data_IF_410455147056
#
_entry.id   IF_410455147056
#
_cell.length_a   1.000
_cell.length_b   1.000
_cell.length_c   1.000
_cell.angle_alpha   90.00
_cell.angle_beta   90.00
_cell.angle_gamma   90.00
#
_symmetry.space_group_name_H-M   'P 1'
#
loop_
_entity.id
_entity.type
_entity.pdbx_description
1 polymer ?
#
# COMPACT_ATOMS: atom_id res chain seq x y z
N UNK A 1 12.70 5.88 -9.03
CA UNK A 1 12.18 6.23 -7.67
C UNK A 1 13.02 6.60 -6.31
N UNK A 2 12.92 7.62 -5.36
CA UNK A 2 14.04 7.25 -3.86
C UNK A 2 13.24 6.41 -3.34
N UNK A 3 14.52 5.76 -2.97
CA UNK A 3 13.81 4.82 -2.27
C UNK A 3 13.95 4.94 -0.64
N UNK A 4 12.90 4.29 0.18
CA UNK A 4 12.53 4.68 1.16
C UNK A 4 13.10 4.14 2.20
N UNK A 5 14.36 5.13 2.92
CA UNK A 5 15.21 4.83 3.96
C UNK A 5 14.01 4.22 5.49
N UNK A 6 12.98 5.25 5.47
CA UNK A 6 11.86 5.02 6.38
C UNK A 6 10.46 5.08 5.89
N UNK A 7 9.62 4.37 6.02
CA UNK A 7 8.14 4.53 5.33
C UNK A 7 7.14 4.39 6.88
N UNK A 8 6.46 4.59 6.07
CA UNK A 8 4.91 4.51 6.84
C UNK A 8 3.62 4.21 6.15
N UNK A 9 3.16 3.24 5.89
CA UNK A 9 2.00 2.08 4.93
C UNK A 9 0.80 2.70 5.57
N UNK A 10 -0.02 3.91 5.02
CA UNK A 10 -1.58 3.84 5.36
C UNK A 10 -2.38 3.21 4.27
N UNK A 11 -3.44 2.12 4.53
CA UNK A 11 -4.24 1.63 4.30
C UNK A 11 -5.70 1.60 4.73
N UNK A 12 -6.81 1.75 4.33
CA UNK A 12 -8.32 1.91 4.24
C UNK A 12 -8.44 0.55 5.82
N UNK A 13 -8.53 -0.85 5.13
CA UNK A 13 -8.78 -1.36 6.38
C UNK A 13 -8.03 -2.23 7.64
N UNK A 14 -8.34 -1.91 8.78
CA UNK A 14 -7.78 -2.67 9.84
C UNK A 14 -7.44 -3.99 9.14
N UNK A 15 -7.72 -4.38 8.45
CA UNK A 15 -7.16 -6.34 8.13
C UNK A 15 -6.41 -5.92 7.26
N UNK A 16 -6.10 -4.82 6.05
CA UNK A 16 -4.74 -4.76 5.32
C UNK A 16 -3.57 -4.16 6.34
N UNK A 17 -4.27 -4.06 7.56
CA UNK A 17 -2.75 -3.32 8.55
C UNK A 17 -1.85 -5.04 8.87
N UNK A 18 -2.37 -5.82 9.20
CA UNK A 18 -1.91 -7.18 8.93
C UNK A 18 -1.14 -8.05 7.59
N UNK A 19 -2.18 -7.71 7.00
CA UNK A 19 -1.81 -7.98 5.64
C UNK A 19 -0.53 -7.61 5.04
N UNK A 20 -0.43 -6.32 5.19
CA UNK A 20 1.05 -5.56 5.01
C UNK A 20 2.00 -6.23 5.91
N UNK A 21 1.94 -6.37 6.89
CA UNK A 21 2.60 -6.67 7.96
C UNK A 21 3.68 -8.18 7.80
N UNK A 22 2.53 -9.02 6.71
CA UNK A 22 2.98 -10.16 6.09
C UNK A 22 3.45 -10.27 5.49
N UNK A 23 3.17 -9.79 4.43
CA UNK A 23 3.53 -9.67 2.71
C UNK A 23 4.80 -8.76 2.53
N UNK A 24 5.19 -7.77 3.67
CA UNK A 24 6.69 -7.44 3.85
C UNK A 24 7.63 -8.52 4.10
N UNK A 25 7.37 -9.30 5.10
CA UNK A 25 8.06 -10.40 5.59
C UNK A 25 8.32 -11.33 4.12
N UNK A 26 7.18 -11.76 3.45
CA UNK A 26 7.28 -12.66 2.24
C UNK A 26 8.22 -12.06 1.31
N UNK A 27 7.58 -11.02 0.95
CA UNK A 27 8.73 -10.24 -0.02
C UNK A 27 10.49 -10.23 0.41
N UNK A 28 10.36 -10.15 1.61
CA UNK A 28 12.23 -9.56 2.54
C UNK A 28 12.65 -11.53 1.85
N UNK A 29 11.77 -12.23 2.60
CA UNK A 29 12.01 -13.71 2.23
C UNK A 29 12.41 -14.35 0.91
N UNK A 30 11.22 -14.00 -0.38
CA UNK A 30 10.80 -14.75 -1.56
C UNK A 30 11.68 -13.77 -2.59
N UNK A 31 12.02 -12.27 -2.45
CA UNK A 31 12.74 -11.57 -3.44
C UNK A 31 14.25 -10.95 -2.48
N UNK A 32 14.26 -11.64 -1.55
CA UNK A 32 15.83 -11.51 -1.34
C UNK A 32 16.09 -10.06 -0.68
N UNK A 33 15.08 -9.21 -0.62
CA UNK A 33 15.07 -7.43 -0.26
C UNK A 33 15.07 -7.36 0.79
N UNK A 34 16.07 -6.48 1.31
CA UNK A 34 16.18 -6.10 2.90
C UNK A 34 15.09 -4.80 3.11
N UNK A 35 14.10 -5.20 3.26
CA UNK A 35 13.50 -4.15 4.37
C UNK A 35 13.48 -3.51 5.27
N UNK A 36 13.31 -1.95 4.88
CA UNK A 36 13.59 -1.28 6.34
C UNK A 36 12.60 -1.63 7.53
N UNK A 37 13.49 -1.68 8.46
CA UNK A 37 13.09 -2.00 10.30
C UNK A 37 12.23 -0.69 10.55
N UNK A 38 12.59 0.65 10.17
CA UNK A 38 12.16 2.10 10.53
C UNK A 38 10.52 1.82 9.72
N UNK A 39 9.77 1.27 10.02
CA UNK A 39 8.49 1.23 9.25
C UNK A 39 7.28 1.34 10.70
N UNK A 40 6.27 1.60 9.49
CA UNK A 40 5.03 1.32 10.88
C UNK A 40 3.45 1.56 9.84
N UNK A 41 2.46 0.62 9.95
CA UNK A 41 1.82 0.42 8.90
C UNK A 41 -0.03 0.45 9.69
N UNK A 42 -0.31 1.53 9.48
CA UNK A 42 -1.66 2.08 10.16
C UNK A 42 -3.07 2.03 9.19
N UNK A 43 -4.46 1.97 9.86
CA UNK A 43 -5.67 2.01 8.53
C UNK A 43 -5.82 3.27 9.28
N UNK A 44 -6.72 3.67 8.58
CA UNK A 44 -7.35 5.09 8.41
C UNK A 44 -8.75 5.17 8.77
N UNK A 45 -9.22 3.77 9.23
CA UNK A 45 -9.96 3.38 10.08
C UNK A 45 -11.11 3.12 9.14
N UNK A 46 -11.80 3.17 7.56
CA UNK A 46 -13.06 3.73 7.20
C UNK A 46 -12.67 3.97 6.06
N UNK A 47 -14.03 3.99 4.97
CA UNK A 47 -14.05 4.55 3.74
C UNK A 47 -13.97 6.07 3.98
N UNK A 48 -13.21 6.43 2.70
CA UNK A 48 -13.11 8.39 2.54
C UNK A 48 -11.97 9.24 3.26
N UNK A 49 -11.83 8.40 4.20
CA UNK A 49 -10.47 8.76 5.44
C UNK A 49 -9.34 9.05 4.57
N UNK A 50 -9.11 8.59 3.78
CA UNK A 50 -7.81 8.33 3.07
C UNK A 50 -8.29 9.76 2.50
N UNK A 51 -9.00 10.01 1.48
CA UNK A 51 -9.14 10.71 0.42
C UNK A 51 -9.67 12.35 0.77
N UNK A 52 -10.24 12.50 2.13
CA UNK A 52 -10.43 13.31 2.86
C UNK A 52 -9.12 14.36 3.41
N UNK A 53 -8.24 13.15 4.17
CA UNK A 53 -7.26 13.23 5.28
C UNK A 53 -6.05 12.84 4.59
N UNK A 54 -5.90 13.04 3.27
CA UNK A 54 -4.64 12.68 2.95
C UNK A 54 -3.30 13.33 2.87
N UNK A 55 -3.49 14.65 3.12
CA UNK A 55 -2.42 15.88 3.67
C UNK A 55 -1.92 15.89 4.99
N UNK A 56 -3.30 15.76 5.61
CA UNK A 56 -2.81 15.47 7.29
C UNK A 56 -2.52 14.42 7.17
N UNK A 57 -2.56 13.31 6.98
CA UNK A 57 -2.01 12.04 7.00
C UNK A 57 -0.34 11.92 6.66
N UNK A 58 -0.44 12.45 5.65
CA UNK A 58 1.18 12.87 4.87
C UNK A 58 2.05 13.46 6.21
N UNK A 59 1.56 14.81 6.27
CA UNK A 59 2.12 15.48 7.42
C UNK A 59 2.44 14.58 8.82
N UNK A 60 1.55 13.94 9.21
CA UNK A 60 1.92 12.80 10.37
C UNK A 60 2.74 12.15 10.06
N UNK A 61 2.69 11.27 8.32
CA UNK A 61 3.58 10.66 8.64
C UNK A 61 5.06 10.95 8.72
N UNK A 62 5.33 11.98 7.72
CA UNK A 62 6.51 12.78 7.80
C UNK A 62 7.22 13.01 8.78
N UNK A 63 6.62 13.12 10.10
CA UNK A 63 7.31 13.67 11.21
C UNK A 63 8.37 12.77 11.97
N UNK A 64 7.88 11.32 11.27
CA UNK A 64 8.98 10.01 11.98
C UNK A 64 9.80 9.49 10.87
N UNK A 65 8.76 9.72 9.36
CA UNK A 65 9.42 8.83 8.34
C UNK A 65 9.40 9.49 7.28
N UNK A 66 10.54 8.71 6.37
CA UNK A 66 10.89 9.73 5.06
C UNK A 66 10.12 9.45 3.90
N UNK A 67 8.89 8.47 4.03
CA UNK A 67 7.80 8.01 2.90
C UNK A 67 6.72 7.79 4.05
N UNK A 68 5.77 8.36 2.73
CA UNK A 68 4.58 7.62 3.27
C UNK A 68 4.02 7.19 2.10
N UNK A 69 3.14 5.80 2.38
CA UNK A 69 3.37 4.54 1.23
C UNK A 69 1.29 4.81 1.73
N UNK A 70 0.70 5.23 0.74
CA UNK A 70 -1.11 5.43 0.73
C UNK A 70 -1.61 3.88 -0.53
N UNK A 71 -2.03 3.15 0.53
CA UNK A 71 -2.74 2.12 -0.48
C UNK A 71 -3.96 2.25 -0.53
N UNK A 72 -4.82 2.54 -1.79
CA UNK A 72 -6.40 2.59 -1.60
C UNK A 72 -6.72 1.48 -2.76
N UNK A 73 -8.15 1.38 -2.36
CA UNK A 73 -8.71 0.18 -3.29
C UNK A 73 -9.20 1.16 -4.49
N UNK A 74 -9.67 1.21 -5.81
CA UNK A 74 -10.01 1.33 -6.69
C UNK A 74 -11.26 1.92 -7.25
N UNK A 75 -11.85 0.52 -6.71
CA UNK A 75 -13.77 0.33 -7.55
C UNK A 75 -13.74 1.04 -8.95
N UNK A 76 -13.14 0.27 -9.28
CA UNK A 76 -13.21 0.95 -10.85
C UNK A 76 -13.38 2.35 -11.17
N UNK A 77 -12.78 3.18 -10.21
CA UNK A 77 -12.67 4.25 -10.06
C UNK A 77 -11.00 5.10 -10.37
N UNK A 78 -9.97 3.95 -10.07
CA UNK A 78 -8.51 4.22 -10.13
C UNK A 78 -7.94 5.37 -10.28
N UNK A 79 -8.19 5.63 -12.11
CA UNK A 79 -7.75 7.04 -12.59
C UNK A 79 -7.99 8.29 -11.48
N UNK A 80 -9.38 8.42 -11.53
CA UNK A 80 -10.17 9.49 -10.99
C UNK A 80 -9.08 9.86 -9.87
N UNK A 81 -9.13 9.01 -9.04
CA UNK A 81 -8.89 8.60 -7.53
C UNK A 81 -7.44 9.07 -7.43
N UNK A 82 -6.67 8.60 -8.48
CA UNK A 82 -5.21 8.46 -8.36
C UNK A 82 -4.79 10.02 -8.47
N UNK A 83 -5.73 10.28 -9.92
CA UNK A 83 -5.69 12.15 -10.13
C UNK A 83 -5.92 13.19 -8.78
N UNK A 84 -7.03 13.04 -8.27
CA UNK A 84 -7.70 13.62 -7.49
C UNK A 84 -6.36 13.23 -5.92
N UNK A 85 -5.74 11.97 -5.59
CA UNK A 85 -4.93 12.45 -4.24
C UNK A 85 -3.72 13.31 -5.09
N UNK A 86 -3.75 12.58 -5.46
CA UNK A 86 -1.71 13.06 -6.38
C UNK A 86 -1.86 14.41 -6.47
N UNK A 87 -2.93 14.87 -6.86
CA UNK A 87 -2.98 16.60 -6.92
C UNK A 87 -3.06 17.16 -5.55
N UNK A 88 -3.63 16.40 -4.84
CA UNK A 88 -3.43 17.23 -3.08
C UNK A 88 -2.25 17.10 -2.85
N UNK A 89 -1.68 15.85 -3.03
CA UNK A 89 -0.01 15.39 -2.35
C UNK A 89 1.23 16.35 -3.05
N UNK A 90 0.98 17.08 -4.07
CA UNK A 90 1.53 17.33 -5.19
C UNK A 90 1.87 19.34 -4.61
N UNK A 91 0.01 19.70 -4.33
CA UNK A 91 0.50 20.76 -3.68
C UNK A 91 1.22 21.22 -2.38
N UNK A 92 1.72 20.31 -1.58
CA UNK A 92 2.06 19.91 -0.43
C UNK A 92 3.67 20.94 -1.04
N UNK A 93 4.62 21.50 0.06
CA UNK A 93 6.23 22.01 0.16
C UNK A 93 6.91 20.52 -0.46
N UNK A 94 7.94 21.29 -1.10
CA UNK A 94 8.83 19.73 -0.96
C UNK A 94 9.83 20.05 -0.05
N UNK A 95 9.43 18.93 1.57
CA UNK A 95 10.70 18.95 2.52
C UNK A 95 11.19 18.10 1.88
N UNK A 96 12.59 18.84 2.54
CA UNK A 96 13.98 17.71 1.68
C UNK A 96 13.80 16.38 2.51
N UNK A 97 13.63 15.53 1.18
CA UNK A 97 13.94 13.94 1.62
C UNK A 97 12.17 12.91 1.91
N UNK A 98 11.45 14.03 1.87
CA UNK A 98 9.94 13.69 2.31
C UNK A 98 9.00 13.28 0.77
N UNK A 99 8.66 12.16 0.60
CA UNK A 99 7.67 11.72 -0.62
C UNK A 99 6.30 10.90 0.19
N UNK A 100 5.30 11.13 -0.90
CA UNK A 100 4.33 10.15 -0.73
C UNK A 100 4.37 9.23 -1.93
N UNK A 101 3.75 8.06 -1.65
CA UNK A 101 3.64 7.13 -2.75
C UNK A 101 2.48 6.72 -2.76
N UNK A 102 1.26 6.91 -4.11
CA UNK A 102 0.21 6.55 -3.91
C UNK A 102 -0.42 5.51 -4.73
N UNK A 103 -0.77 4.79 -4.56
CA UNK A 103 -0.93 3.04 -4.88
C UNK A 103 -2.75 3.04 -5.06
N UNK A 104 -3.33 3.35 -5.90
CA UNK A 104 -4.70 2.93 -6.47
C UNK A 104 -4.43 1.41 -6.41
N UNK A 105 -5.66 0.64 -6.55
CA UNK A 105 -5.69 -0.41 -6.67
C UNK A 105 -7.11 -0.15 -8.29
N UNK A 106 -7.38 -1.22 -9.21
CA UNK A 106 -8.07 -1.07 -10.53
C UNK A 106 -9.58 -1.70 -10.05
N UNK A 107 -9.72 -2.72 -9.18
CA UNK A 107 -11.21 -2.82 -7.94
C UNK A 107 -10.77 -2.86 -6.40
N UNK A 108 -10.33 -3.91 -5.92
CA UNK A 108 -9.54 -3.69 -4.39
C UNK A 108 -8.04 -5.54 -4.34
N UNK A 109 -8.16 -4.74 -3.14
CA UNK A 109 -6.88 -5.42 -3.35
C UNK A 109 -6.69 -7.22 -3.52
N UNK A 110 -8.33 -7.61 -3.06
CA UNK A 110 -9.03 -9.15 -2.78
C UNK A 110 -9.04 -9.25 -4.35
N UNK A 111 -9.54 -8.82 -5.33
CA UNK A 111 -9.72 -8.95 -6.99
C UNK A 111 -8.01 -8.52 -7.61
N UNK A 112 -7.54 -7.65 -7.50
CA UNK A 112 -6.29 -7.47 -7.35
C UNK A 112 -4.91 -7.91 -7.85
N UNK A 113 -4.58 -8.38 -6.39
CA UNK A 113 -3.78 -9.06 -6.08
C UNK A 113 -3.88 -10.39 -5.74
N UNK A 114 -4.73 -10.91 -4.71
CA UNK A 114 -5.18 -12.11 -3.57
C UNK A 114 -5.84 -13.20 -5.05
N UNK A 115 -6.79 -12.59 -5.48
CA UNK A 115 -7.50 -13.65 -6.71
C UNK A 115 -6.55 -14.17 -7.37
N UNK A 116 -5.62 -12.90 -8.03
CA UNK A 116 -4.79 -12.74 -8.99
C UNK A 116 -3.50 -14.07 -8.76
N UNK A 117 -3.16 -13.61 -7.57
CA UNK A 117 -1.58 -14.49 -6.89
C UNK A 117 -2.24 -15.70 -6.00
N UNK A 118 -3.58 -16.37 -6.04
CA UNK A 118 -3.84 -17.58 -5.34
C UNK A 118 -4.86 -18.09 -6.18
N UNK A 119 -5.38 -17.57 -7.26
CA UNK A 119 -6.18 -17.85 -8.70
C UNK A 119 -7.45 -18.64 -8.42
N UNK A 120 -7.76 -18.06 -6.64
CA UNK A 120 -9.16 -18.49 -6.04
C UNK A 120 -9.44 -17.13 -5.98
N UNK A 121 -11.27 -17.56 -6.22
CA UNK A 121 -11.80 -16.48 -5.97
C UNK A 121 -12.35 -16.07 -4.70
N UNK A 122 -12.49 -14.93 -3.87
CA UNK A 122 -12.34 -14.79 -2.75
C UNK A 122 -13.49 -14.42 -2.10
N UNK A 123 -14.40 -15.29 -1.28
CA UNK A 123 -15.92 -14.49 -0.60
C UNK A 123 -15.46 -13.10 -0.04
N UNK A 124 -15.73 -11.76 -0.65
CA UNK A 124 -15.89 -10.89 0.20
C UNK A 124 -16.43 -10.62 1.50
N UNK A 125 -16.73 -11.54 1.78
CA UNK A 125 -17.95 -11.95 3.36
C UNK A 125 -16.76 -12.29 4.66
N UNK A 126 -15.76 -12.96 3.89
CA UNK A 126 -14.50 -13.13 4.70
C UNK A 126 -13.67 -12.30 5.00
N UNK A 127 -13.47 -10.85 5.03
CA UNK A 127 -12.66 -9.96 5.25
C UNK A 127 -11.69 -10.13 6.11
N UNK A 128 -12.07 -11.22 7.65
CA UNK A 128 -11.25 -11.09 8.43
C UNK A 128 -10.10 -12.27 8.64
N UNK A 129 -10.38 -12.75 7.19
CA UNK A 129 -8.99 -13.67 6.39
C UNK A 129 -8.32 -13.47 5.75
N UNK A 130 -8.57 -11.73 5.55
CA UNK A 130 -7.38 -11.45 4.59
C UNK A 130 -5.74 -11.01 4.55
N UNK A 131 -5.23 -11.29 5.79
CA UNK A 131 -4.03 -11.15 6.28
C UNK A 131 -3.66 -13.02 6.12
N UNK A 132 -4.35 -13.87 6.26
CA UNK A 132 -3.99 -15.48 5.80
C UNK A 132 -3.91 -15.68 4.29
N UNK A 133 -4.35 -14.17 3.86
CA UNK A 133 -4.73 -14.75 2.25
C UNK A 133 -3.03 -14.08 1.88
N UNK A 134 -2.29 -12.91 2.63
CA UNK A 134 -1.00 -12.92 2.63
C UNK A 134 0.14 -13.90 2.52
N UNK A 135 -0.20 -14.82 2.81
CA UNK A 135 0.35 -16.21 3.05
C UNK A 135 0.39 -17.21 1.81
N UNK A 136 -0.59 -16.88 1.16
CA UNK A 136 -0.94 -17.45 0.10
C UNK A 136 -0.84 -16.87 -1.04
N UNK A 137 -0.37 -15.87 -1.11
CA UNK A 137 0.24 -15.00 -2.52
C UNK A 137 1.00 -15.55 -3.58
N UNK A 138 0.95 -16.25 -4.55
CA UNK A 138 2.37 -15.95 -5.08
C UNK A 138 3.00 -15.01 -5.79
N UNK A 139 4.01 -14.89 -5.05
CA UNK A 139 4.88 -13.48 -5.16
C UNK A 139 5.75 -13.09 -6.66
N UNK A 140 6.01 -14.37 -7.18
CA UNK A 140 6.38 -14.43 -8.58
C UNK A 140 5.36 -14.42 -9.48
N UNK A 141 4.42 -14.39 -9.35
CA UNK A 141 3.17 -13.78 -10.57
C UNK A 141 2.68 -12.75 -10.19
N UNK A 142 2.88 -11.93 -9.39
CA UNK A 142 2.83 -10.43 -8.53
C UNK A 142 3.65 -9.93 -9.36
N UNK A 143 4.97 -10.23 -9.56
CA UNK A 143 5.99 -9.43 -10.06
C UNK A 143 5.42 -8.56 -11.90
N UNK A 144 4.67 -9.06 -12.33
CA UNK A 144 4.08 -8.74 -13.13
C UNK A 144 3.01 -7.45 -13.29
N UNK A 145 2.42 -7.50 -12.29
CA UNK A 145 1.19 -6.38 -11.89
C UNK A 145 2.14 -5.40 -11.41
N UNK A 146 1.73 -3.75 -11.98
CA UNK A 146 2.28 -2.43 -11.82
C UNK A 146 2.17 -2.27 -10.36
N UNK A 147 0.75 -2.32 -9.62
CA UNK A 147 0.95 -1.92 -8.24
C UNK A 147 1.50 -2.28 -7.74
N UNK A 148 1.92 -4.01 -7.24
CA UNK A 148 2.85 -4.63 -6.83
C UNK A 148 4.10 -4.04 -7.35
N UNK A 149 4.95 -3.82 -8.51
CA UNK A 149 6.07 -3.28 -8.78
C UNK A 149 6.37 -2.16 -8.03
N UNK A 150 5.55 -1.37 -8.13
CA UNK A 150 5.20 0.16 -7.44
C UNK A 150 5.45 -0.10 -5.71
N UNK A 151 4.68 -0.90 -5.44
CA UNK A 151 5.03 -1.42 -4.07
C UNK A 151 6.62 -1.77 -3.71
N UNK A 152 6.91 -2.73 -4.23
CA UNK A 152 7.87 -3.64 -4.01
C UNK A 152 8.98 -1.97 -4.11
N UNK A 153 8.87 -1.49 -5.38
CA UNK A 153 10.09 0.06 -5.02
C UNK A 153 9.75 0.84 -4.23
N UNK A 154 8.76 1.06 -3.67
CA UNK A 154 8.22 1.55 -2.73
C UNK A 154 8.95 1.74 -1.08
N UNK A 155 9.63 -0.25 -1.05
CA UNK A 155 9.46 -0.72 0.45
C UNK A 155 10.68 -0.87 0.40
N UNK A 156 11.70 -1.24 -0.75
CA UNK A 156 12.66 -1.36 -1.24
C UNK A 156 13.74 -0.21 -0.82
N UNK A 157 14.26 -0.41 0.10
CA UNK A 157 15.31 1.27 0.53
C UNK A 157 17.10 1.36 -0.74
#
# INVERSE_FOLDING_TARGET
MRNCKSFYILTEDRYGVKFFDRLLKRIERELGIKISQHRCIQSTMGDGVMDSKIVQLARTGWIRYDCVIFVRDGDRKRKEIYEKLNKKISDLPKENNKHAVIIVFEKAIESDWIEKGTREKIDYKLKAELPDYADKLDINQLREDVNFKKFVSAVDP
#
